data_IF_254631765546
#
_entry.id   IF_254631765546
#
_cell.length_a   1.000
_cell.length_b   1.000
_cell.length_c   1.000
_cell.angle_alpha   90.00
_cell.angle_beta   90.00
_cell.angle_gamma   90.00
#
_symmetry.space_group_name_H-M   'P 1'
#
loop_
_entity.id
_entity.type
_entity.pdbx_description
1 polymer ?
#
# COMPACT_ATOMS: atom_id res chain seq x y z
N UNK A 1 7.85 13.75 5.92
CA UNK A 1 7.47 12.25 5.16
C UNK A 1 7.27 11.73 3.98
N UNK A 2 7.48 12.81 2.94
CA UNK A 2 8.22 11.94 1.62
C UNK A 2 9.51 11.25 1.80
N UNK A 3 10.27 12.11 2.70
CA UNK A 3 11.71 11.40 2.87
C UNK A 3 11.45 10.11 4.00
N UNK A 4 10.54 9.65 4.51
CA UNK A 4 9.88 8.59 5.52
C UNK A 4 10.16 7.43 4.61
N UNK A 5 9.21 7.85 3.73
CA UNK A 5 8.84 6.42 2.81
C UNK A 5 10.12 5.67 2.18
N UNK A 6 11.58 5.89 2.38
CA UNK A 6 12.67 5.30 2.12
C UNK A 6 12.53 4.42 3.20
N UNK A 7 12.43 4.73 4.69
CA UNK A 7 12.71 3.81 5.62
C UNK A 7 11.50 2.89 5.60
N UNK A 8 10.20 3.28 5.37
CA UNK A 8 9.12 2.65 5.24
C UNK A 8 9.12 1.28 4.31
N UNK A 9 9.79 1.57 2.94
CA UNK A 9 10.34 0.43 2.31
C UNK A 9 10.91 -0.46 2.76
N UNK A 10 11.88 -0.30 3.80
CA UNK A 10 12.80 -1.27 4.54
C UNK A 10 11.76 -2.04 5.26
N UNK A 11 10.71 -1.29 6.08
CA UNK A 11 9.42 -2.61 6.38
C UNK A 11 8.48 -3.29 5.46
N UNK A 12 8.47 -2.73 4.30
CA UNK A 12 7.77 -3.33 2.90
C UNK A 12 8.77 -4.91 2.29
N UNK A 13 9.76 -4.34 2.71
CA UNK A 13 10.47 -5.51 2.19
C UNK A 13 11.07 -6.96 3.37
N UNK A 14 11.15 -6.50 4.70
CA UNK A 14 11.20 -7.36 5.66
C UNK A 14 9.87 -8.23 6.37
N UNK A 15 9.11 -7.25 6.34
CA UNK A 15 7.68 -7.01 6.89
C UNK A 15 7.69 -7.81 8.04
N UNK A 16 8.40 -6.85 9.28
CA UNK A 16 8.55 -7.76 10.45
C UNK A 16 7.23 -7.75 11.26
N UNK A 17 7.17 -8.63 12.24
CA UNK A 17 5.49 -8.80 13.06
C UNK A 17 5.25 -7.33 13.86
N UNK A 18 6.06 -6.14 14.02
CA UNK A 18 5.36 -5.41 14.35
C UNK A 18 5.74 -4.01 13.29
N UNK A 19 5.55 -4.32 12.24
CA UNK A 19 5.02 -3.88 11.35
C UNK A 19 4.29 -2.14 11.31
N UNK A 20 3.50 -2.66 11.79
CA UNK A 20 1.94 -1.65 12.17
C UNK A 20 2.78 -0.62 13.56
N UNK A 21 3.05 -0.71 14.04
CA UNK A 21 3.45 -0.30 15.25
C UNK A 21 4.51 0.86 14.68
N UNK A 22 5.57 0.30 14.12
CA UNK A 22 6.99 1.11 13.14
C UNK A 22 6.27 1.61 12.37
N UNK A 23 5.14 1.72 11.74
CA UNK A 23 4.48 2.08 10.75
C UNK A 23 3.95 3.52 11.21
N UNK A 24 3.33 3.30 12.28
CA UNK A 24 2.68 4.28 13.25
C UNK A 24 3.99 5.30 14.03
N UNK A 25 4.99 5.16 14.14
CA UNK A 25 5.93 5.62 14.56
C UNK A 25 6.81 6.82 13.88
N UNK A 26 6.87 6.01 13.16
CA UNK A 26 7.63 6.45 11.48
C UNK A 26 6.89 7.61 10.76
N UNK A 27 5.44 7.45 10.65
CA UNK A 27 4.32 8.52 10.11
C UNK A 27 4.36 9.66 11.06
N UNK A 28 4.02 9.35 12.45
CA UNK A 28 3.99 10.41 13.44
C UNK A 28 5.16 11.15 13.77
N UNK A 29 6.55 10.47 13.81
CA UNK A 29 7.26 11.57 13.33
C UNK A 29 8.13 12.40 12.23
N UNK A 30 7.13 12.09 11.12
CA UNK A 30 6.85 12.99 10.22
C UNK A 30 5.62 14.04 9.75
N UNK A 31 5.20 13.71 11.02
CA UNK A 31 3.61 14.42 10.84
C UNK A 31 2.51 14.40 10.45
N UNK A 32 2.65 12.74 10.15
CA UNK A 32 1.19 12.12 9.62
C UNK A 32 1.17 11.65 10.43
N UNK A 33 -0.77 11.58 10.90
CA UNK A 33 -1.61 10.73 12.19
C UNK A 33 -1.59 9.47 11.08
N UNK A 34 -1.36 8.10 11.06
CA UNK A 34 -1.76 6.58 10.67
C UNK A 34 -2.97 6.29 11.93
N UNK A 35 -4.00 5.98 11.24
CA UNK A 35 -4.81 4.95 12.20
C UNK A 35 -5.48 4.11 11.59
N UNK A 36 -5.19 2.78 12.81
CA UNK A 36 -6.04 1.60 11.89
C UNK A 36 -7.23 1.69 12.38
N UNK A 37 -8.71 1.01 11.57
CA UNK A 37 -9.83 0.47 11.67
C UNK A 37 -10.09 -0.74 11.40
N UNK A 38 -11.42 -1.22 12.47
CA UNK A 38 -11.95 -2.32 11.48
C UNK A 38 -12.94 -2.04 10.69
N UNK A 39 -12.49 -2.98 9.42
CA UNK A 39 -13.39 -3.41 8.72
C UNK A 39 -14.67 -3.07 8.56
N UNK A 40 -15.24 -1.67 8.27
CA UNK A 40 -16.92 -2.19 8.12
C UNK A 40 -17.81 -2.60 7.50
N UNK A 41 -18.44 -3.88 7.31
CA UNK A 41 -19.13 -4.67 6.72
C UNK A 41 -19.94 -3.92 5.33
N UNK A 42 -20.17 -4.67 4.03
CA UNK A 42 -20.33 -3.79 3.00
C UNK A 42 -20.18 -2.46 2.71
N UNK A 43 -19.07 -1.91 3.50
CA UNK A 43 -18.29 -0.52 2.85
C UNK A 43 -17.07 -1.05 2.08
N UNK A 44 -16.86 -1.12 0.69
CA UNK A 44 -15.34 -1.63 -0.08
C UNK A 44 -14.41 -0.33 0.02
N UNK A 45 -14.32 0.04 1.80
CA UNK A 45 -13.03 1.01 1.75
C UNK A 45 -12.15 0.42 2.46
N UNK A 46 -10.69 0.38 2.02
CA UNK A 46 -9.83 -0.16 2.37
C UNK A 46 -8.78 0.94 3.00
N UNK A 47 -8.67 2.47 2.45
CA UNK A 47 -8.11 3.08 3.27
C UNK A 47 -9.13 4.57 2.62
N UNK A 48 -8.51 5.88 3.76
CA UNK A 48 -8.51 7.51 3.32
C UNK A 48 -7.24 8.26 4.11
N UNK A 49 -7.28 9.17 3.03
CA UNK A 49 -6.42 10.36 2.93
C UNK A 49 -7.39 11.56 3.38
N UNK A 50 -7.05 12.37 4.38
CA UNK A 50 -7.88 13.91 4.65
C UNK A 50 -6.72 14.40 5.57
N UNK A 51 -7.28 15.63 5.42
CA UNK A 51 -6.61 16.90 6.80
C UNK A 51 -7.22 17.14 7.69
N UNK A 52 -7.25 16.77 9.28
CA UNK A 52 -7.67 17.35 10.06
C UNK A 52 -6.56 18.10 10.86
N UNK A 53 -7.67 19.58 10.78
CA UNK A 53 -6.70 20.73 11.59
C UNK A 53 -5.53 20.52 11.24
N UNK A 54 -5.31 20.71 10.00
CA UNK A 54 -3.93 21.35 9.54
C UNK A 54 -2.83 19.75 9.69
N UNK A 55 -3.57 18.56 10.14
CA UNK A 55 -2.64 17.58 10.26
C UNK A 55 -3.05 16.89 9.42
N UNK A 56 -2.29 16.17 8.35
CA UNK A 56 -2.55 14.90 7.23
C UNK A 56 -2.78 13.66 8.11
N UNK A 57 -3.51 12.99 7.91
CA UNK A 57 -4.57 11.70 8.30
C UNK A 57 -4.86 10.73 7.35
N UNK A 58 -3.84 9.31 7.53
CA UNK A 58 -4.29 8.63 6.54
C UNK A 58 -4.59 7.04 7.67
N UNK A 59 -6.12 6.65 7.26
CA UNK A 59 -6.84 5.87 8.06
C UNK A 59 -6.63 4.27 7.13
N UNK A 60 -6.48 3.44 7.42
CA UNK A 60 -6.53 1.90 7.09
C UNK A 60 -7.01 1.37 7.53
N UNK A 61 -7.73 0.17 6.71
CA UNK A 61 -8.88 -0.85 7.49
C UNK A 61 -8.52 -2.79 7.59
N UNK A 62 -8.74 -3.32 8.33
CA UNK A 62 -7.94 -4.27 8.24
C UNK A 62 -8.95 -5.56 7.25
N UNK A 63 -9.58 -4.34 5.87
CA UNK A 63 -10.38 -5.30 4.81
C UNK A 63 -9.40 -6.41 4.08
N UNK A 64 -8.38 -5.47 3.61
CA UNK A 64 -7.04 -7.10 2.82
C UNK A 64 -6.47 -7.57 4.06
N UNK A 65 -6.59 -8.84 3.91
CA UNK A 65 -5.79 -9.89 4.97
C UNK A 65 -4.19 -9.95 4.38
N UNK A 66 -3.84 -9.45 3.20
CA UNK A 66 -2.25 -9.57 2.90
C UNK A 66 -1.63 -8.45 2.58
N UNK A 67 -0.65 -8.43 2.68
CA UNK A 67 0.62 -7.53 3.06
C UNK A 67 0.80 -6.68 1.66
N UNK A 68 0.98 -7.85 0.64
CA UNK A 68 0.60 -6.65 -0.74
C UNK A 68 -0.57 -5.98 -1.21
N UNK A 69 -1.64 -6.21 -0.98
CA UNK A 69 -3.15 -5.18 -0.85
C UNK A 69 -2.60 -3.95 0.25
N UNK A 70 -1.94 -4.58 1.71
CA UNK A 70 -1.94 -3.15 2.47
C UNK A 70 -0.87 -2.13 2.49
N UNK A 71 0.01 -2.89 1.42
CA UNK A 71 1.11 -1.85 1.47
C UNK A 71 0.35 -1.22 0.10
N UNK A 72 -0.15 -1.47 -0.66
CA UNK A 72 -0.55 -0.85 -1.95
C UNK A 72 -1.42 0.22 -1.28
N UNK A 73 -2.09 -0.09 -0.20
CA UNK A 73 -3.40 0.97 -0.08
C UNK A 73 -2.19 2.17 1.03
N UNK A 74 -1.29 1.92 1.89
CA UNK A 74 -0.91 2.72 2.43
C UNK A 74 -0.41 3.48 1.51
N UNK A 75 0.40 3.06 0.52
CA UNK A 75 1.02 3.87 -0.25
C UNK A 75 0.24 5.02 -1.40
N UNK A 76 -1.05 3.84 -1.72
CA UNK A 76 -1.84 5.12 -2.14
C UNK A 76 -2.65 6.29 -1.52
N UNK A 77 -2.62 6.06 -0.36
CA UNK A 77 -3.16 7.58 0.90
C UNK A 77 -2.13 7.86 0.77
N UNK A 78 -0.91 6.96 1.08
CA UNK A 78 0.60 8.20 1.21
C UNK A 78 0.85 9.40 0.08
N UNK A 79 0.21 8.79 -1.43
CA UNK A 79 0.44 9.48 -2.80
C UNK A 79 -0.92 10.50 -2.96
N UNK A 80 -2.30 9.93 -2.06
CA UNK A 80 -2.88 11.45 -1.91
C UNK A 80 -2.41 12.59 -0.89
N UNK A 81 -1.81 12.49 0.22
CA UNK A 81 -1.50 13.55 1.05
C UNK A 81 -0.22 14.30 0.21
N UNK A 82 0.86 13.51 -0.38
CA UNK A 82 1.55 13.96 -0.95
C UNK A 82 1.55 14.80 -2.67
N UNK A 83 0.45 14.38 -2.95
CA UNK A 83 1.00 14.75 -4.30
C UNK A 83 -0.70 16.04 -4.62
N UNK A 84 -1.64 15.42 -3.85
CA UNK A 84 -2.93 16.40 -3.78
C UNK A 84 -3.56 18.10 -2.64
N UNK A 85 -4.05 18.51 -3.21
CA UNK A 85 -4.31 19.35 -1.94
C UNK A 85 -4.75 19.34 -0.36
N UNK A 86 -4.81 19.86 0.61
CA UNK A 86 -5.48 19.91 2.00
C UNK A 86 -6.84 19.98 2.06
N UNK A 87 -7.13 20.03 0.75
CA UNK A 87 -9.03 20.72 1.23
C UNK A 87 -9.53 19.05 0.40
N UNK A 88 -9.39 18.41 -0.06
CA UNK A 88 -9.89 17.29 -0.32
C UNK A 88 -10.08 16.04 0.56
N UNK A 89 -10.99 15.56 0.65
CA UNK A 89 -11.27 14.56 1.25
C UNK A 89 -10.95 13.06 0.32
N UNK A 90 -9.83 11.97 0.36
CA UNK A 90 -10.37 10.98 -0.60
C UNK A 90 -10.40 9.64 0.09
N UNK A 91 -11.84 8.85 -0.71
CA UNK A 91 -12.54 7.86 0.21
C UNK A 91 -12.17 6.72 -1.36
N UNK A 92 -11.57 5.96 -1.48
CA UNK A 92 -10.78 4.88 -1.66
C UNK A 92 -12.69 3.94 -2.43
N UNK A 93 -12.49 4.68 -4.05
CA UNK A 93 -13.73 3.88 -4.62
C UNK A 93 -15.10 5.12 -4.43
N UNK A 94 -14.85 6.28 -3.81
CA UNK A 94 -15.72 7.05 -3.89
C UNK A 94 -16.18 7.71 -5.46
N UNK A 95 -16.63 7.57 -6.48
CA UNK A 95 -17.20 8.40 -7.75
C UNK A 95 -17.84 9.46 -7.96
N UNK A 96 -17.04 10.34 -7.61
CA UNK A 96 -17.76 11.87 -6.97
C UNK A 96 -17.82 12.65 -8.44
N UNK A 97 -16.61 13.12 -8.69
CA UNK A 97 -16.09 13.79 -10.15
C UNK A 97 -15.29 13.34 -11.10
N UNK A 98 -15.01 14.13 -12.20
CA UNK A 98 -14.12 13.89 -13.04
C UNK A 98 -12.33 13.87 -12.64
N UNK A 99 -12.49 14.98 -11.67
CA UNK A 99 -11.19 15.52 -11.05
C UNK A 99 -10.64 14.33 -10.05
N UNK A 100 -11.71 13.96 -9.38
CA UNK A 100 -11.26 12.84 -8.57
C UNK A 100 -10.80 11.50 -9.04
N UNK A 101 -11.41 11.55 -9.88
CA UNK A 101 -10.82 9.91 -11.04
C UNK A 101 -9.54 10.45 -11.17
N UNK A 102 -8.74 11.68 -11.64
CA UNK A 102 -7.47 12.14 -11.85
C UNK A 102 -6.87 11.88 -11.12
N UNK A 103 -7.33 12.09 -9.76
CA UNK A 103 -6.64 12.22 -7.97
C UNK A 103 -6.08 10.34 -7.95
N UNK A 104 -6.89 9.75 -8.22
CA UNK A 104 -7.67 8.45 -8.08
C UNK A 104 -6.62 8.04 -8.61
N UNK A 105 -6.08 8.00 -10.26
CA UNK A 105 -4.99 7.60 -11.44
C UNK A 105 -3.56 7.79 -10.96
N UNK A 106 -3.46 9.28 -10.51
CA UNK A 106 -2.02 9.44 -10.07
C UNK A 106 -2.10 9.20 -8.21
N UNK A 107 -2.55 8.28 -7.45
CA UNK A 107 -2.56 8.03 -6.22
C UNK A 107 -1.97 6.23 -6.58
N UNK A 108 -2.85 5.63 -7.71
CA UNK A 108 -1.91 4.51 -8.17
C UNK A 108 -1.07 4.31 -8.39
N UNK A 109 -0.73 5.04 -9.33
CA UNK A 109 0.51 5.19 -10.43
C UNK A 109 1.99 5.65 -9.16
N UNK A 110 1.61 6.63 -8.12
CA UNK A 110 2.14 6.40 -7.29
C UNK A 110 2.77 5.30 -5.90
N UNK A 111 1.62 5.14 -5.64
CA UNK A 111 1.84 3.32 -4.70
C UNK A 111 2.19 2.47 -6.15
N UNK A 112 2.07 2.14 -7.13
CA UNK A 112 2.52 1.53 -7.81
C UNK A 112 4.38 1.39 -8.51
N UNK A 113 4.62 2.80 -8.68
CA UNK A 113 5.73 3.33 -8.93
C UNK A 113 6.65 3.21 -7.76
N UNK A 114 6.45 3.68 -6.31
CA UNK A 114 7.05 3.53 -5.25
C UNK A 114 7.24 1.96 -4.86
N UNK A 115 6.38 1.37 -4.46
CA UNK A 115 6.42 -0.60 -4.41
C UNK A 115 7.44 -1.13 -5.19
N UNK A 116 7.27 -0.76 -6.76
CA UNK A 116 7.97 -1.99 -8.06
C UNK A 116 7.92 -1.14 -9.08
N UNK A 117 8.66 -0.60 -9.16
CA UNK A 117 8.36 0.08 -10.74
C UNK A 117 8.15 -0.74 -11.82
N UNK A 118 8.22 -0.25 -13.01
CA UNK A 118 7.10 -0.68 -14.19
C UNK A 118 8.85 -1.99 -15.07
N UNK A 119 9.56 -1.46 -14.88
CA UNK A 119 10.29 -2.22 -15.30
C UNK A 119 11.25 -3.60 -15.20
N UNK A 120 10.75 -3.49 -13.54
CA UNK A 120 10.82 -5.00 -13.07
C UNK A 120 10.36 -6.52 -14.49
N UNK A 121 9.36 -6.00 -14.98
CA UNK A 121 8.87 -6.57 -16.11
C UNK A 121 9.81 -7.16 -17.37
N UNK A 122 11.34 -6.39 -17.55
CA UNK A 122 12.08 -6.67 -18.31
C UNK A 122 13.11 -6.97 -17.61
N UNK A 123 13.44 -7.77 -16.37
CA UNK A 123 13.83 -8.65 -15.47
C UNK A 123 13.06 -9.74 -15.39
N UNK A 124 12.13 -9.90 -16.06
CA UNK A 124 11.44 -11.18 -16.10
C UNK A 124 11.66 -12.55 -16.91
N UNK A 125 12.01 -13.80 -16.78
CA UNK A 125 12.27 -14.20 -17.79
C UNK A 125 10.89 -14.78 -18.82
N UNK A 126 10.83 -15.31 -19.76
CA UNK A 126 9.55 -15.40 -20.45
C UNK A 126 8.83 -16.60 -19.33
N UNK A 127 9.72 -17.33 -18.76
CA UNK A 127 9.44 -18.75 -17.94
C UNK A 127 9.59 -18.25 -16.39
N UNK A 128 9.03 -17.64 -15.62
CA UNK A 128 9.54 -17.73 -13.64
C UNK A 128 9.04 -18.35 -13.04
N UNK A 129 9.77 -18.43 -12.09
CA UNK A 129 9.14 -19.42 -10.98
C UNK A 129 9.53 -18.27 -10.13
N UNK A 130 8.76 -19.12 -8.33
CA UNK A 130 8.58 -18.15 -7.54
C UNK A 130 10.41 -17.68 -7.02
N UNK A 131 11.44 -18.44 -7.37
CA UNK A 131 12.94 -18.19 -6.91
C UNK A 131 13.08 -16.67 -7.93
N UNK A 132 12.14 -16.88 -9.18
CA UNK A 132 12.47 -15.34 -10.29
C UNK A 132 12.02 -14.15 -9.09
N UNK A 133 10.63 -14.71 -8.64
CA UNK A 133 10.18 -13.47 -8.17
C UNK A 133 11.06 -13.06 -6.79
N UNK A 134 11.05 -13.48 -5.77
CA UNK A 134 12.06 -13.61 -4.85
C UNK A 134 13.34 -12.66 -5.83
N UNK A 135 14.19 -13.12 -6.25
CA UNK A 135 14.84 -12.44 -7.05
C UNK A 135 14.89 -10.56 -7.72
N UNK A 136 13.71 -10.87 -7.99
CA UNK A 136 13.12 -9.70 -8.19
C UNK A 136 12.97 -8.33 -6.84
N UNK A 137 12.08 -9.08 -5.93
CA UNK A 137 11.89 -8.38 -4.86
C UNK A 137 13.24 -8.20 -4.19
N UNK A 138 14.05 -8.39 -4.10
CA UNK A 138 15.75 -8.35 -3.89
C UNK A 138 16.11 -7.39 -4.64
N UNK A 139 16.23 -7.57 -5.60
CA UNK A 139 16.45 -6.33 -6.78
C UNK A 139 15.93 -5.33 -6.90
N UNK A 140 14.37 -5.18 -6.39
CA UNK A 140 13.84 -3.42 -6.26
C UNK A 140 13.69 -3.28 -4.92
N UNK A 141 14.48 -4.14 -3.94
CA UNK A 141 13.87 -3.61 -2.20
C UNK A 141 12.52 -3.68 -2.04
N UNK A 142 12.24 -5.18 -2.63
CA UNK A 142 10.42 -5.05 -1.76
C UNK A 142 10.02 -6.11 -1.33
N UNK A 143 8.72 -6.63 -0.70
CA UNK A 143 8.75 -7.66 -0.77
C UNK A 143 8.02 -8.58 -2.05
N UNK A 144 8.31 -10.18 -1.74
CA UNK A 144 8.00 -10.70 -3.15
C UNK A 144 6.17 -10.82 -3.30
N UNK A 145 5.63 -10.45 -2.56
CA UNK A 145 4.43 -10.23 -2.74
C UNK A 145 3.68 -9.34 -3.21
N UNK A 146 4.57 -8.23 -3.20
CA UNK A 146 4.03 -7.10 -4.33
C UNK A 146 4.54 -7.38 -5.90
N UNK A 147 5.39 -7.98 -5.79
CA UNK A 147 6.09 -8.53 -7.22
C UNK A 147 5.00 -9.39 -7.89
N UNK A 148 4.18 -10.55 -6.78
CA UNK A 148 2.72 -11.16 -7.16
C UNK A 148 1.79 -10.36 -7.69
N UNK A 149 1.46 -9.37 -6.41
CA UNK A 149 0.33 -8.95 -6.85
C UNK A 149 0.00 -7.63 -7.80
N UNK A 150 1.09 -7.10 -8.20
CA UNK A 150 1.43 -6.44 -9.29
C UNK A 150 1.56 -7.50 -10.95
N UNK A 151 1.88 -8.45 -10.57
CA UNK A 151 2.01 -9.77 -12.16
C UNK A 151 0.08 -9.92 -11.92
N UNK A 152 -0.57 -10.26 -11.26
CA UNK A 152 -1.43 -10.03 -10.40
C UNK A 152 -2.63 -9.28 -11.56
N UNK A 153 -2.47 -8.28 -10.59
CA UNK A 153 -3.30 -6.65 -11.57
C UNK A 153 -2.69 -6.76 -13.24
N UNK A 154 -1.43 -6.93 -13.29
CA UNK A 154 -1.00 -6.62 -14.92
C UNK A 154 -1.77 -7.80 -15.64
N UNK A 155 -2.68 -9.02 -14.74
CA UNK A 155 -3.11 -9.85 -15.77
C UNK A 155 -2.23 -11.16 -16.78
N UNK A 156 -0.69 -11.11 -15.77
CA UNK A 156 0.40 -12.05 -16.40
C UNK A 156 0.20 -13.03 -16.43
N UNK A 157 -0.68 -13.44 -14.64
CA UNK A 157 -0.60 -14.89 -14.25
C UNK A 157 -1.61 -14.39 -13.47
N UNK A 158 -2.30 -15.63 -13.46
CA UNK A 158 -3.76 -15.54 -12.83
C UNK A 158 -3.69 -15.62 -11.22
N UNK A 159 -5.10 -15.31 -10.37
CA UNK A 159 -5.13 -14.59 -8.99
C UNK A 159 -4.35 -15.55 -7.79
N UNK A 160 -4.88 -17.03 -8.41
CA UNK A 160 -4.18 -18.09 -7.76
C UNK A 160 -2.56 -18.73 -7.40
N UNK A 161 -1.97 -17.57 -8.90
CA UNK A 161 -0.25 -17.75 -9.00
C UNK A 161 0.53 -16.84 -7.44
N UNK A 162 1.33 -17.75 -6.87
CA UNK A 162 1.96 -17.52 -5.67
C UNK A 162 2.18 -16.47 -4.64
N UNK A 163 0.50 -16.98 -4.28
CA UNK A 163 -0.45 -16.53 -2.98
C UNK A 163 0.64 -17.11 -1.91
N UNK A 164 1.23 -18.26 -1.86
CA UNK A 164 1.68 -18.45 -0.54
C UNK A 164 3.16 -17.63 -0.63
N UNK A 165 3.34 -16.69 -1.06
CA UNK A 165 4.41 -15.82 -0.97
C UNK A 165 3.84 -14.63 -0.70
N UNK A 166 2.35 -14.42 -0.64
CA UNK A 166 1.89 -13.14 0.48
C UNK A 166 1.45 -13.86 1.89
N UNK A 167 2.08 -12.81 2.81
CA UNK A 167 2.05 -12.92 4.39
C UNK A 167 0.12 -12.40 4.81
N UNK A 168 0.10 -12.90 5.70
CA UNK A 168 -1.25 -12.15 6.49
C UNK A 168 -1.45 -11.26 7.17
N UNK A 169 -1.82 -9.94 7.32
CA UNK A 169 -1.60 -9.00 7.78
C UNK A 169 -2.50 -9.15 8.76
N UNK A 170 -1.96 -8.92 10.38
CA UNK A 170 -2.71 -8.89 11.51
C UNK A 170 -2.93 -7.54 11.93
N UNK A 171 -3.44 -6.40 12.12
CA UNK A 171 -3.89 -5.60 12.82
C UNK A 171 -4.45 -5.38 14.25
N UNK A 172 -5.09 -6.38 14.73
CA UNK A 172 -5.75 -6.85 15.85
C UNK A 172 -4.60 -5.94 17.15
N UNK A 173 -3.63 -5.86 16.88
CA UNK A 173 -2.81 -5.01 18.24
C UNK A 173 -2.79 -3.79 18.14
N UNK A 174 -3.02 -3.05 17.12
CA UNK A 174 -3.08 -1.96 16.87
C UNK A 174 -4.42 -1.15 16.74
N UNK A 175 -5.47 -2.02 16.18
CA UNK A 175 -7.08 -1.64 16.48
C UNK A 175 -7.58 -1.75 17.69
N UNK A 176 -7.49 -0.08 18.60
CA UNK A 176 -8.23 -0.14 19.58
C UNK A 176 -9.68 -0.53 19.17
N UNK A 177 -10.11 -1.68 20.16
CA UNK A 177 -11.51 -1.86 20.30
C UNK A 177 -12.27 -1.24 20.89
N UNK A 178 -13.19 -0.17 20.55
CA UNK A 178 -13.84 0.08 21.83
C UNK A 178 -14.80 -0.48 22.81
#
# INVERSE_FOLDING_TARGET
>A
FKDSLIEIKEIVQSHPSDFAEKLIEICASSGVALVFTSNIPKAPISGVARWVRGIPLIQLTDRYKSNDHFWFSFYHEAGHILLHGKKDIFIENSNNSETDSTKEVEANEFARKTLLPSKFIENLPQKFTEKDLRKIARLYKTHPAIVVGQLQHLKKVPFSFGNNLKLKVDLSKVIKRD
#
